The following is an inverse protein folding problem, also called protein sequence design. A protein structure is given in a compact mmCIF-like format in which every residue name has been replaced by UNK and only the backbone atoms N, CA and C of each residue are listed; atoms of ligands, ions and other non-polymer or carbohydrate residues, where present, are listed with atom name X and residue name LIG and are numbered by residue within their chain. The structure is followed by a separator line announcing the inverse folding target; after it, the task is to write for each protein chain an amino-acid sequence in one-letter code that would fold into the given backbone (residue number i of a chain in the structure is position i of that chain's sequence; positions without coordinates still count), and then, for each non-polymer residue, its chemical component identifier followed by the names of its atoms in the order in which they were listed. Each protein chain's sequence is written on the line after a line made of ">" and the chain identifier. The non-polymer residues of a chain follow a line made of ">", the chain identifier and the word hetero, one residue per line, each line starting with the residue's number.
data_IF_671689570622
#
_entry.id   IF_671689570622
#
_cell.length_a   1.000
_cell.length_b   1.000
_cell.length_c   1.000
_cell.angle_alpha   90.00
_cell.angle_beta   90.00
_cell.angle_gamma   90.00
#
_symmetry.space_group_name_H-M   'P 1'
#
loop_
_entity.id
_entity.type
_entity.pdbx_description
1 polymer ?
#
# COMPACT_ATOMS: atom_id res chain seq x y z
N UNK A 1 7.64 -17.74 13.22
CA UNK A 1 7.71 -17.43 11.93
C UNK A 1 7.46 -15.65 11.68
N UNK A 2 8.16 -15.27 11.01
CA UNK A 2 8.08 -13.90 10.62
C UNK A 2 7.04 -13.74 9.43
N UNK A 3 5.64 -13.86 10.06
CA UNK A 3 4.38 -13.23 9.40
C UNK A 3 4.21 -12.16 9.21
N UNK A 4 4.21 -11.53 7.55
CA UNK A 4 3.99 -10.28 7.11
C UNK A 4 2.93 -9.69 6.93
N UNK A 5 1.93 -10.53 6.93
CA UNK A 5 0.60 -10.34 6.84
C UNK A 5 -0.29 -10.73 8.31
N UNK A 6 -1.57 -10.43 8.71
CA UNK A 6 -2.30 -10.94 9.60
C UNK A 6 -2.76 -12.32 8.98
N UNK A 7 -2.48 -13.75 9.08
CA UNK A 7 -2.89 -15.06 8.82
C UNK A 7 -3.42 -15.67 9.94
N UNK A 8 -4.66 -16.81 9.14
CA UNK A 8 -4.80 -17.50 10.10
C UNK A 8 -3.96 -18.16 11.10
N UNK A 9 -2.76 -18.60 10.61
CA UNK A 9 -1.64 -19.29 11.70
C UNK A 9 -1.68 -18.39 12.66
N UNK A 10 -1.78 -16.82 12.71
CA UNK A 10 -1.06 -15.99 14.10
C UNK A 10 -2.35 -14.52 14.19
N UNK A 11 -3.38 -15.32 14.32
CA UNK A 11 -4.29 -13.80 14.24
C UNK A 11 -4.18 -12.95 15.31
N UNK A 12 -4.28 -11.77 15.46
CA UNK A 12 -4.16 -11.06 15.63
C UNK A 12 -2.50 -10.36 16.31
N UNK A 13 -1.97 -10.94 15.56
CA UNK A 13 -0.14 -10.86 15.84
C UNK A 13 0.26 -10.03 14.44
N UNK A 14 -0.38 -9.77 13.19
CA UNK A 14 -0.08 -9.15 11.93
C UNK A 14 -0.91 -8.00 12.26
N UNK A 15 -0.92 -7.00 11.06
CA UNK A 15 -1.29 -5.65 11.01
C UNK A 15 -2.52 -5.40 10.18
N UNK A 16 -3.05 -4.88 9.07
CA UNK A 16 -4.24 -5.26 8.44
C UNK A 16 -4.39 -6.57 7.65
N UNK A 17 -5.55 -7.11 7.75
CA UNK A 17 -5.59 -8.25 6.76
C UNK A 17 -5.34 -8.66 5.69
N UNK A 18 -5.16 -9.20 4.90
CA UNK A 18 -5.19 -9.56 3.13
C UNK A 18 -6.18 -9.21 2.58
N UNK A 19 -6.50 -8.09 1.80
CA UNK A 19 -7.87 -7.43 0.75
C UNK A 19 -7.99 -8.76 0.19
N UNK A 20 -9.23 -9.42 0.01
CA UNK A 20 -10.23 -9.27 -0.73
C UNK A 20 -9.49 -8.95 -2.69
N UNK A 21 -9.67 -9.38 -3.61
CA UNK A 21 -10.08 -8.79 -4.99
C UNK A 21 -11.15 -8.59 -5.48
N UNK A 22 -11.41 -7.07 -5.41
CA UNK A 22 -12.62 -6.71 -5.45
C UNK A 22 -13.54 -6.84 -6.59
N UNK A 23 -13.05 -8.05 -7.44
CA UNK A 23 -13.83 -8.45 -9.20
C UNK A 23 -13.80 -9.99 -8.49
N UNK A 24 -13.24 -10.65 -8.02
CA UNK A 24 -13.67 -12.24 -7.74
C UNK A 24 -14.22 -12.61 -6.20
N UNK A 25 -13.59 -11.29 -4.89
CA UNK A 25 -14.05 -11.55 -3.55
C UNK A 25 -13.24 -12.66 -2.61
N UNK A 26 -12.28 -13.00 -3.76
CA UNK A 26 -11.45 -13.87 -2.84
C UNK A 26 -10.01 -13.42 -2.46
N UNK A 27 -9.19 -13.52 -1.17
CA UNK A 27 -7.83 -13.17 -1.14
C UNK A 27 -7.05 -13.25 -2.30
N UNK A 28 -6.42 -11.36 -2.39
CA UNK A 28 -5.61 -11.19 -3.33
C UNK A 28 -4.37 -12.14 -3.66
N UNK A 29 -4.27 -12.41 -4.52
CA UNK A 29 -3.36 -13.73 -4.62
C UNK A 29 -1.27 -12.82 -5.05
N UNK A 30 -1.66 -11.62 -5.50
CA UNK A 30 -0.25 -10.64 -5.25
C UNK A 30 0.46 -10.63 -4.26
N UNK A 31 -0.29 -10.16 -2.84
CA UNK A 31 -0.01 -9.73 -1.42
C UNK A 31 0.42 -10.86 -1.26
N UNK A 32 0.13 -12.45 -1.26
CA UNK A 32 0.80 -13.50 -1.48
C UNK A 32 2.01 -14.02 -1.48
N UNK A 33 1.75 -13.66 -3.24
CA UNK A 33 2.75 -13.88 -3.91
C UNK A 33 4.24 -13.08 -3.49
N UNK A 34 3.87 -12.07 -3.13
CA UNK A 34 5.09 -11.10 -2.77
C UNK A 34 5.45 -11.34 -1.04
N UNK A 35 4.93 -11.79 -0.43
CA UNK A 35 5.11 -12.28 0.58
C UNK A 35 6.24 -13.48 0.94
N UNK A 36 5.57 -14.29 -0.58
CA UNK A 36 6.20 -16.02 -0.29
C UNK A 36 7.65 -15.73 -0.93
N UNK A 37 7.56 -14.51 -1.79
CA UNK A 37 9.04 -14.14 -2.31
C UNK A 37 9.76 -13.82 -1.61
N UNK A 38 9.51 -12.55 -0.37
CA UNK A 38 10.16 -11.64 0.62
C UNK A 38 10.56 -12.91 1.50
N UNK A 39 10.28 -13.57 1.73
CA UNK A 39 10.46 -15.11 2.83
C UNK A 39 11.36 -16.30 2.64
N UNK A 40 11.37 -16.39 1.48
CA UNK A 40 11.85 -17.49 0.93
C UNK A 40 13.34 -16.77 0.06
N UNK A 41 13.07 -16.21 -0.48
CA UNK A 41 14.46 -15.16 -1.19
C UNK A 41 15.55 -14.41 -0.49
N UNK A 42 15.00 -13.20 0.17
CA UNK A 42 15.66 -11.91 0.91
C UNK A 42 15.41 -12.14 2.33
N UNK A 43 14.56 -12.93 3.00
CA UNK A 43 14.32 -12.60 4.37
C UNK A 43 15.31 -13.07 5.25
N UNK A 44 16.14 -11.91 5.64
CA UNK A 44 17.65 -12.15 6.63
C UNK A 44 18.78 -12.08 5.96
N UNK A 45 18.49 -11.76 4.16
CA UNK A 45 19.69 -11.14 3.59
C UNK A 45 19.81 -9.81 3.60
N UNK A 46 21.82 -9.50 3.56
CA UNK A 46 21.98 -7.75 3.26
C UNK A 46 22.01 -7.69 1.98
N UNK A 47 21.32 -8.58 1.34
CA UNK A 47 21.44 -7.80 -0.77
C UNK A 47 20.15 -8.07 -1.39
N UNK A 48 18.78 -7.79 -0.37
CA UNK A 48 17.80 -8.21 -1.18
C UNK A 48 17.62 -6.72 -2.24
N UNK A 49 17.39 -6.63 -3.02
CA UNK A 49 17.36 -5.74 -4.23
C UNK A 49 15.82 -4.79 -3.87
N UNK A 50 15.60 -3.67 -3.34
CA UNK A 50 14.59 -2.82 -3.22
C UNK A 50 14.18 -2.23 -4.58
N UNK A 51 12.86 -2.49 -4.43
CA UNK A 51 12.16 -1.86 -5.95
C UNK A 51 11.73 -0.42 -5.10
N UNK A 52 12.54 0.87 -5.96
CA UNK A 52 12.38 1.91 -5.94
C UNK A 52 10.93 2.15 -6.48
N UNK A 53 11.43 2.06 -7.93
CA UNK A 53 10.43 2.46 -9.37
C UNK A 53 9.70 1.67 -9.52
N UNK A 54 9.25 1.02 -10.34
CA UNK A 54 8.29 -0.14 -11.24
C UNK A 54 7.16 0.35 -12.06
N UNK A 55 7.52 -0.17 -13.42
CA UNK A 55 6.50 0.10 -14.16
C UNK A 55 5.07 0.04 -14.01
N UNK A 56 4.51 -0.55 -13.11
CA UNK A 56 3.41 -0.93 -12.40
C UNK A 56 2.82 -0.17 -11.31
N UNK A 57 4.05 0.77 -10.61
CA UNK A 57 4.00 1.89 -10.19
C UNK A 57 3.82 3.18 -10.97
N UNK A 58 4.01 2.85 -12.34
CA UNK A 58 3.62 4.14 -12.58
C UNK A 58 2.42 4.17 -13.76
N UNK A 59 1.84 3.17 -13.92
CA UNK A 59 0.44 2.83 -14.36
C UNK A 59 -0.42 3.59 -13.14
N UNK A 60 -0.10 2.92 -12.04
CA UNK A 60 -0.93 3.60 -10.71
C UNK A 60 -0.86 4.95 -11.20
N UNK A 61 0.40 5.60 -10.76
CA UNK A 61 0.48 6.94 -10.88
C UNK A 61 -0.57 7.84 -11.98
N UNK A 62 -0.76 7.28 -13.35
CA UNK A 62 -1.68 7.67 -14.65
C UNK A 62 -2.83 7.40 -13.60
N UNK A 63 -3.34 6.27 -13.20
CA UNK A 63 -4.46 5.68 -12.83
C UNK A 63 -4.88 7.24 -12.03
N UNK A 64 -4.46 7.17 -11.05
CA UNK A 64 -4.15 8.14 -10.12
C UNK A 64 -4.68 9.75 -10.39
N UNK A 65 -3.98 10.02 -11.69
CA UNK A 65 -3.69 11.63 -12.00
C UNK A 65 -4.87 11.54 -13.02
N UNK A 66 -5.86 10.13 -13.55
CA UNK A 66 -6.69 10.33 -14.36
C UNK A 66 -8.18 10.54 -13.28
N UNK A 67 -8.15 9.49 -11.97
CA UNK A 67 -9.45 10.00 -10.73
C UNK A 67 -9.41 10.90 -10.40
N UNK A 68 -8.38 11.66 -10.21
CA UNK A 68 -7.77 12.96 -9.93
C UNK A 68 -8.67 14.24 -10.67
N UNK A 69 -8.51 13.93 -11.85
CA UNK A 69 -9.26 14.69 -13.10
C UNK A 69 -10.59 14.41 -13.60
N UNK A 70 -11.31 13.31 -12.63
CA UNK A 70 -12.74 13.05 -13.19
C UNK A 70 -12.70 12.14 -14.05
N UNK A 71 -11.88 11.77 -14.77
CA UNK A 71 -12.30 10.80 -15.58
C UNK A 71 -11.77 9.07 -14.84
N UNK A 72 -12.76 8.51 -14.28
CA UNK A 72 -13.17 7.09 -13.70
C UNK A 72 -12.74 6.42 -14.85
N UNK A 73 -13.10 6.53 -15.86
CA UNK A 73 -13.72 5.22 -17.15
C UNK A 73 -11.96 5.06 -17.48
N UNK A 74 -11.43 6.14 -17.75
CA UNK A 74 -9.79 6.33 -17.86
C UNK A 74 -8.69 5.62 -16.97
N UNK A 75 -8.66 5.79 -15.32
CA UNK A 75 -8.79 5.34 -14.26
C UNK A 75 -9.00 3.35 -14.27
N UNK A 76 -10.06 3.30 -14.29
CA UNK A 76 -9.96 1.71 -14.71
C UNK A 76 -9.50 1.17 -16.14
N UNK A 77 -9.23 1.60 -16.96
CA UNK A 77 -8.71 1.57 -18.07
C UNK A 77 -6.89 1.69 -17.60
N UNK A 78 -7.14 2.05 -16.64
CA UNK A 78 -5.07 1.76 -16.37
C UNK A 78 -4.91 0.68 -15.04
N UNK A 79 -5.95 0.52 -14.96
CA UNK A 79 -5.78 -0.28 -13.27
C UNK A 79 -6.18 -1.86 -14.17
N UNK A 80 -7.07 -2.04 -15.21
CA UNK A 80 -6.55 -3.02 -16.06
C UNK A 80 -5.79 -3.49 -16.62
N UNK A 81 -4.94 -2.58 -17.56
CA UNK A 81 -3.71 -3.00 -17.90
C UNK A 81 -2.65 -3.72 -16.54
N UNK A 82 -2.56 -3.23 -16.17
CA UNK A 82 -1.88 -3.65 -14.49
C UNK A 82 -2.51 -4.71 -14.51
N UNK A 83 -3.90 -5.55 -13.70
CA UNK A 83 -4.60 -6.36 -13.77
C UNK A 83 -4.07 -7.47 -14.90
N UNK A 84 -3.77 -7.58 -15.60
CA UNK A 84 -3.74 -7.97 -17.13
C UNK A 84 -2.02 -8.82 -17.12
N UNK A 85 -1.27 -7.81 -16.73
CA UNK A 85 0.45 -8.08 -16.50
C UNK A 85 0.09 -9.47 -15.63
N UNK A 86 -0.66 -9.99 -14.18
CA UNK A 86 -1.09 -11.09 -13.47
C UNK A 86 -2.15 -11.91 -13.68
N UNK A 87 -2.83 -11.91 -15.16
CA UNK A 87 -3.67 -12.17 -15.41
C UNK A 87 -4.97 -12.30 -14.74
N UNK A 88 -5.51 -11.24 -14.27
CA UNK A 88 -6.76 -10.67 -13.14
C UNK A 88 -8.05 -10.80 -13.88
N UNK A 89 -8.58 -11.12 -13.74
CA UNK A 89 -10.31 -10.79 -14.37
C UNK A 89 -10.28 -9.25 -14.28
N UNK A 90 -10.65 -8.32 -14.98
CA UNK A 90 -10.77 -7.42 -15.12
C UNK A 90 -12.07 -6.86 -14.41
N UNK A 91 -11.60 -5.33 -13.76
CA UNK A 91 -12.90 -4.49 -13.45
C UNK A 91 -13.69 -4.23 -14.80
N UNK A 92 -15.27 -4.02 -14.10
CA UNK A 92 -16.13 -4.12 -15.15
C UNK A 92 -17.09 -2.60 -14.15
N UNK A 93 -17.29 -3.07 -12.94
CA UNK A 93 -18.55 -2.23 -12.78
C UNK A 93 -18.18 -1.77 -11.09
N UNK A 94 -16.58 -1.64 -10.92
CA UNK A 94 -16.18 -1.72 -9.27
C UNK A 94 -16.07 0.07 -9.97
N UNK A 95 -16.15 0.92 -8.30
CA UNK A 95 -15.95 1.97 -8.05
C UNK A 95 -14.36 2.51 -8.19
N UNK A 96 -14.24 3.58 -9.55
CA UNK A 96 -12.62 3.73 -9.67
C UNK A 96 -11.94 4.25 -8.55
N UNK A 97 -12.37 4.72 -7.37
CA UNK A 97 -11.40 5.23 -5.70
C UNK A 97 -11.46 3.97 -5.79
N UNK A 98 -12.08 2.86 -5.07
CA UNK A 98 -12.13 1.77 -4.22
C UNK A 98 -11.07 1.10 -4.97
N UNK A 99 -11.24 0.63 -6.33
CA UNK A 99 -10.34 -0.23 -7.32
C UNK A 99 -8.63 0.71 -6.77
N UNK A 100 -8.93 1.89 -7.59
CA UNK A 100 -7.73 2.32 -6.92
C UNK A 100 -6.60 2.04 -5.82
N UNK A 101 -7.20 2.19 -4.83
CA UNK A 101 -6.66 2.06 -3.58
C UNK A 101 -6.70 0.52 -3.26
N UNK A 102 -7.40 -0.28 -3.74
CA UNK A 102 -7.17 -1.83 -4.14
C UNK A 102 -5.81 -2.13 -4.49
N UNK A 103 -5.65 -1.71 -5.86
CA UNK A 103 -4.72 -1.85 -6.85
C UNK A 103 -2.91 -1.82 -6.00
N UNK A 104 -3.62 -0.34 -5.68
CA UNK A 104 -2.07 0.21 -4.98
C UNK A 104 -1.28 -0.68 -3.79
N UNK A 105 -2.62 -0.84 -3.14
CA UNK A 105 -2.25 -2.12 -1.52
C UNK A 105 -1.69 -3.31 -2.41
N UNK A 106 -2.28 -3.46 -3.35
CA UNK A 106 -1.51 -4.82 -3.42
C UNK A 106 0.16 -4.42 -4.36
N UNK A 107 -0.27 -3.94 -5.13
CA UNK A 107 0.99 -4.13 -6.18
C UNK A 107 2.32 -3.40 -5.78
N UNK A 108 2.35 -2.52 -4.29
CA UNK A 108 3.10 -1.43 -3.55
C UNK A 108 3.52 -2.49 -2.38
N UNK A 109 2.73 -3.61 -2.29
CA UNK A 109 3.11 -4.16 -0.63
C UNK A 109 4.55 -4.01 -0.93
N UNK A 110 5.26 -4.39 0.42
CA UNK A 110 6.40 -4.22 0.68
C UNK A 110 7.50 -3.03 -0.16
N UNK A 111 7.00 -1.83 -0.32
CA UNK A 111 7.65 -0.74 -1.31
C UNK A 111 7.66 0.24 -0.02
N UNK A 112 7.33 0.34 1.19
CA UNK A 112 7.20 1.52 1.75
C UNK A 112 6.34 2.35 1.33
N UNK A 113 5.18 1.79 0.45
CA UNK A 113 4.01 3.08 -0.22
C UNK A 113 2.53 3.23 1.12
N UNK A 114 2.24 2.03 1.46
CA UNK A 114 1.20 1.85 2.06
C UNK A 114 0.82 2.57 3.46
N UNK A 115 1.57 3.37 4.58
CA UNK A 115 1.11 4.17 5.30
C UNK A 115 1.24 5.26 4.92
N UNK A 116 2.04 5.73 3.66
CA UNK A 116 1.62 7.51 3.06
C UNK A 116 0.44 6.76 2.31
N UNK A 117 -0.32 6.07 1.62
CA UNK A 117 -1.26 5.87 0.79
C UNK A 117 -2.40 5.69 1.93
N UNK A 118 -2.21 5.48 3.01
CA UNK A 118 -3.70 5.34 4.10
C UNK A 118 -3.74 6.69 4.66
N UNK A 119 -2.68 7.51 4.90
CA UNK A 119 -3.19 9.17 5.41
C UNK A 119 -3.46 9.91 4.19
N UNK A 120 -3.20 9.93 2.88
CA UNK A 120 -3.64 10.77 2.03
C UNK A 120 -4.68 10.50 1.38
N UNK A 121 -5.46 9.09 1.80
CA UNK A 121 -6.68 8.60 1.36
C UNK A 121 -7.76 8.52 3.06
N UNK A 122 -7.17 9.11 3.99
CA UNK A 122 -8.21 9.05 5.13
C UNK A 122 -8.45 7.45 5.94
N UNK A 123 -7.52 6.68 5.24
CA UNK A 123 -8.20 5.24 5.18
C UNK A 123 -7.14 4.82 6.84
N UNK A 124 -7.27 4.30 7.88
CA UNK A 124 -6.98 3.62 8.81
C UNK A 124 -6.84 2.18 9.24
N UNK A 125 -5.56 2.03 9.78
CA UNK A 125 -5.26 0.40 9.96
C UNK A 125 -6.76 0.13 11.20
N UNK A 126 -6.25 -1.10 11.52
CA UNK A 126 -7.40 -1.96 12.76
C UNK A 126 -6.45 -1.39 13.90
N UNK A 127 -5.37 -2.24 13.66
CA UNK A 127 -4.18 -1.57 14.57
C UNK A 127 -3.73 -0.31 15.21
N UNK A 128 -4.40 0.83 14.33
CA UNK A 128 -3.60 2.25 14.77
C UNK A 128 -4.94 2.47 15.91
N UNK A 129 -4.41 3.06 17.45
CA UNK A 129 -4.72 4.00 18.62
C UNK A 129 -5.09 5.14 17.99
N UNK A 130 -5.68 5.99 18.99
CA UNK A 130 -5.90 7.53 18.61
C UNK A 130 -5.19 8.67 18.42
N UNK A 131 -3.75 8.04 19.00
CA UNK A 131 -3.00 8.86 18.38
C UNK A 131 -2.21 8.74 16.39
N UNK A 132 -2.20 7.42 16.35
CA UNK A 132 -1.94 7.00 15.14
C UNK A 132 -2.87 7.89 13.98
N UNK A 133 -4.25 8.12 14.61
CA UNK A 133 -5.75 8.08 13.33
C UNK A 133 -5.63 9.74 13.57
N UNK A 134 -4.80 11.02 14.78
CA UNK A 134 -4.51 11.75 14.66
C UNK A 134 -3.75 12.43 13.74
N UNK A 135 -3.68 13.95 13.14
CA UNK A 135 -2.90 14.62 12.59
C UNK A 135 -1.71 14.98 13.12
N UNK A 136 -1.51 14.41 14.33
CA UNK A 136 0.21 14.37 15.17
C UNK A 136 1.00 13.30 14.63
N UNK A 137 0.05 12.18 15.04
CA UNK A 137 0.38 10.38 14.19
C UNK A 137 0.97 11.01 12.66
N UNK A 138 0.65 11.19 12.22
CA UNK A 138 1.12 11.14 10.58
C UNK A 138 2.73 12.16 10.02
N UNK A 139 3.63 12.20 11.26
CA UNK A 139 4.66 12.63 10.97
C UNK A 139 5.80 12.70 11.81
N UNK A 140 7.09 12.30 11.89
CA UNK A 140 8.16 11.77 12.92
C UNK A 140 8.25 13.44 13.66
N UNK A 141 8.43 13.11 15.22
CA UNK A 141 9.01 14.33 15.74
C UNK A 141 10.16 14.64 15.23
N UNK A 142 10.33 15.88 15.09
CA UNK A 142 11.92 16.71 15.25
C UNK A 142 12.98 15.74 15.67
N UNK A 143 13.77 15.87 15.46
CA UNK A 143 15.10 15.46 16.36
C UNK A 143 15.44 16.58 16.86
N UNK A 144 14.99 16.19 18.38
CA UNK A 144 16.06 17.12 19.45
C UNK A 144 17.13 17.98 19.50
N UNK A 145 18.33 17.78 18.29
CA UNK A 145 19.15 18.01 17.88
C UNK A 145 18.96 19.10 17.21
N UNK A 146 18.15 18.89 16.05
CA UNK A 146 17.81 20.11 15.42
C UNK A 146 17.30 21.34 15.78
N UNK A 147 16.15 21.07 17.08
CA UNK A 147 15.23 22.11 17.71
C UNK A 147 16.29 22.61 18.52
N UNK A 148 17.27 21.78 19.32
CA UNK A 148 18.54 22.89 19.86
C UNK A 148 19.64 23.62 19.08
N UNK A 149 19.66 23.67 17.43
CA UNK A 149 20.66 24.22 17.27
C UNK A 149 20.17 25.11 15.97
N UNK A 150 18.69 25.12 16.18
CA UNK A 150 17.89 25.99 15.07
C UNK A 150 17.06 27.09 15.92
N UNK A 151 17.03 27.72 16.20
CA UNK A 151 15.76 28.48 16.97
C UNK A 151 14.86 28.93 16.36
N UNK A 152 14.64 29.10 14.84
CA UNK A 152 13.66 28.90 14.20
C UNK A 152 12.72 27.45 14.07
N UNK A 153 13.04 26.39 14.52
CA UNK A 153 12.70 24.93 14.73
C UNK A 153 11.83 25.11 15.91
N UNK A 154 10.71 25.14 16.14
CA UNK A 154 9.99 24.71 17.15
C UNK A 154 9.07 23.30 16.95
N UNK A 155 9.67 22.97 18.51
CA UNK A 155 9.58 21.54 19.49
C UNK A 155 9.03 21.92 20.86
#
# INVERSE_FOLDING_TARGET
>A
EMDVLDSPKHPGKGGDPNPNDPVTGAPDTRILAEEVVFRTNWGGTDFAPITIVSAREMHLIIAEGKKAGGDDAGCITELNKIRAMDGLAVYTTEDAGTALQHERRANLFLQGRRLPDMYRFGATSVMWDAVEKSAAGAFFPIPIRECRANDNVSC
#
